data_IF_462989005197
#
_entry.id   IF_462989005197
#
_cell.length_a   1.000
_cell.length_b   1.000
_cell.length_c   1.000
_cell.angle_alpha   90.00
_cell.angle_beta   90.00
_cell.angle_gamma   90.00
#
_symmetry.space_group_name_H-M   'P 1'
#
loop_
_entity.id
_entity.type
_entity.pdbx_description
1 polymer ?
#
# COMPACT_ATOMS: atom_id res chain seq x y z
N UNK A 1 1.82 -10.45 -31.87
CA UNK A 1 1.82 -9.96 -30.30
C UNK A 1 2.38 -9.48 -29.33
N UNK A 2 1.75 -7.94 -29.33
CA UNK A 2 2.37 -7.03 -28.73
C UNK A 2 1.69 -7.25 -27.26
N UNK A 3 2.95 -7.13 -26.01
CA UNK A 3 2.45 -7.78 -24.59
C UNK A 3 1.58 -6.33 -24.17
N UNK A 4 1.17 -6.34 -23.20
CA UNK A 4 0.13 -5.36 -22.17
C UNK A 4 0.63 -3.99 -22.24
N UNK A 5 2.09 -4.01 -22.16
CA UNK A 5 2.67 -2.61 -22.17
C UNK A 5 3.41 -1.99 -22.93
N UNK A 6 3.08 -2.41 -24.55
CA UNK A 6 3.38 -1.48 -25.64
C UNK A 6 2.69 -0.37 -26.09
N UNK A 7 3.17 0.66 -25.34
CA UNK A 7 2.77 1.78 -25.78
C UNK A 7 3.26 2.54 -27.01
N UNK A 8 2.77 2.81 -27.94
CA UNK A 8 3.62 3.48 -29.47
C UNK A 8 4.11 4.96 -29.47
N UNK A 9 4.97 4.69 -29.37
CA UNK A 9 5.05 6.31 -29.62
C UNK A 9 4.38 7.38 -30.15
N UNK A 10 4.16 7.99 -29.09
CA UNK A 10 2.90 9.57 -29.48
C UNK A 10 2.08 9.26 -29.02
N UNK A 11 1.46 8.27 -28.72
CA UNK A 11 -0.24 7.67 -28.34
C UNK A 11 -0.06 7.76 -26.67
N UNK A 12 -0.85 8.13 -25.94
CA UNK A 12 -1.35 8.11 -24.75
C UNK A 12 -2.40 6.87 -24.86
N UNK A 13 -2.12 6.30 -23.26
CA UNK A 13 -2.89 5.53 -22.79
C UNK A 13 -2.99 5.08 -21.22
N UNK A 14 -4.65 5.09 -21.46
CA UNK A 14 -5.44 4.97 -19.92
C UNK A 14 -5.41 3.39 -19.34
N UNK A 15 -4.39 3.46 -18.43
CA UNK A 15 -4.71 2.48 -17.51
C UNK A 15 -5.08 2.33 -15.77
N UNK A 16 -5.90 1.88 -15.42
CA UNK A 16 -5.85 1.50 -13.85
C UNK A 16 -4.96 0.97 -13.22
N UNK A 17 -4.65 1.82 -12.44
CA UNK A 17 -3.22 1.43 -11.77
C UNK A 17 -3.68 1.44 -10.05
N UNK A 18 -3.90 0.18 -9.10
CA UNK A 18 -4.21 0.02 -7.92
C UNK A 18 -3.42 0.61 -6.92
N UNK A 19 -3.20 2.33 -6.14
CA UNK A 19 -2.26 2.80 -5.30
C UNK A 19 -3.11 2.43 -4.43
N UNK A 20 -1.58 3.39 -3.23
CA UNK A 20 -2.57 3.36 -1.53
C UNK A 20 -1.63 4.76 -1.79
N UNK A 21 -2.59 5.53 -0.65
CA UNK A 21 -2.94 6.69 0.12
C UNK A 21 -1.43 6.53 1.12
N UNK A 22 -0.33 7.00 1.53
CA UNK A 22 0.74 6.92 2.60
C UNK A 22 0.47 7.76 3.65
N UNK A 23 -0.19 8.95 3.21
CA UNK A 23 -0.53 9.85 4.23
C UNK A 23 -2.32 9.33 4.39
N UNK A 24 -2.09 9.62 6.01
CA UNK A 24 -3.70 9.00 6.92
C UNK A 24 -3.96 10.57 6.96
N UNK A 25 -5.30 10.60 6.76
CA UNK A 25 -6.13 12.12 7.34
C UNK A 25 -6.17 13.03 6.10
N UNK A 26 -5.59 12.84 4.98
CA UNK A 26 -5.37 14.31 3.90
C UNK A 26 -6.80 13.87 3.29
N UNK A 27 -7.15 15.23 2.79
CA UNK A 27 -8.22 15.25 1.87
C UNK A 27 -8.11 14.86 0.77
N UNK A 28 -9.20 14.31 -0.05
CA UNK A 28 -9.48 13.48 -1.24
C UNK A 28 -8.25 14.11 -2.45
N UNK A 29 -7.41 13.79 -3.37
CA UNK A 29 -6.92 14.07 -4.41
C UNK A 29 -8.40 14.92 -5.36
N UNK A 30 -7.50 16.30 -5.37
CA UNK A 30 -8.49 16.79 -6.38
C UNK A 30 -7.52 16.71 -8.23
N UNK A 31 -8.45 16.48 -9.22
CA UNK A 31 -7.47 16.64 -10.59
C UNK A 31 -6.70 17.78 -11.09
N UNK A 32 -6.86 18.63 -10.39
CA UNK A 32 -6.12 20.15 -10.98
C UNK A 32 -4.83 19.95 -9.79
N UNK A 33 -4.47 18.78 -9.08
CA UNK A 33 -3.42 18.76 -8.58
C UNK A 33 -2.50 18.18 -9.65
N UNK A 34 -1.16 18.76 -9.96
CA UNK A 34 -0.13 17.78 -10.73
C UNK A 34 0.31 16.97 -9.78
N UNK A 35 0.49 15.79 -10.32
CA UNK A 35 0.96 14.88 -9.92
C UNK A 35 1.88 14.14 -10.73
N UNK A 36 3.41 13.83 -9.75
CA UNK A 36 4.15 13.27 -10.46
C UNK A 36 4.76 11.87 -9.84
N UNK A 37 5.35 10.72 -10.81
CA UNK A 37 5.31 9.57 -10.80
C UNK A 37 6.74 9.56 -10.23
N UNK A 38 6.89 9.20 -8.87
CA UNK A 38 8.10 8.70 -8.51
C UNK A 38 8.47 7.34 -8.05
N UNK A 39 9.91 7.52 -7.83
CA UNK A 39 9.81 6.29 -6.99
C UNK A 39 9.87 5.90 -5.57
N UNK A 40 9.56 4.85 -5.32
CA UNK A 40 9.04 4.55 -3.65
C UNK A 40 9.98 5.04 -2.55
N UNK A 41 11.44 4.85 -3.07
CA UNK A 41 12.59 4.69 -2.63
C UNK A 41 12.62 6.33 -2.10
N UNK A 42 12.61 7.12 -3.27
CA UNK A 42 12.28 8.73 -3.01
C UNK A 42 11.42 9.40 -1.72
N UNK A 43 9.82 8.79 -1.34
CA UNK A 43 9.09 8.88 -0.65
C UNK A 43 8.84 8.09 0.41
N UNK A 44 10.00 7.09 1.04
CA UNK A 44 9.60 6.45 2.09
C UNK A 44 10.93 5.47 2.42
N UNK A 45 11.75 5.26 3.03
CA UNK A 45 12.70 4.28 3.30
C UNK A 45 12.26 2.93 4.17
N UNK A 46 11.02 3.07 4.83
CA UNK A 46 10.11 1.69 5.27
C UNK A 46 10.17 0.75 4.40
N UNK A 47 10.89 -0.53 4.02
CA UNK A 47 11.51 -1.48 3.66
C UNK A 47 9.70 -2.32 3.97
N UNK A 48 9.32 -2.31 4.89
CA UNK A 48 7.68 -2.88 5.16
C UNK A 48 6.48 -2.07 4.18
N UNK A 49 7.02 -0.84 4.30
CA UNK A 49 5.68 -0.17 2.89
C UNK A 49 6.03 -0.83 1.72
N UNK A 50 7.53 -0.86 1.65
CA UNK A 50 7.92 -1.68 0.08
C UNK A 50 7.55 -3.04 0.08
N UNK A 51 7.51 -4.12 1.07
CA UNK A 51 6.50 -5.11 0.35
C UNK A 51 5.38 -5.66 0.59
N UNK A 52 4.22 -4.14 1.57
CA UNK A 52 3.23 -3.96 1.40
C UNK A 52 2.46 -3.71 -0.28
N UNK A 53 3.28 -2.36 -0.55
CA UNK A 53 2.89 -1.89 -2.42
C UNK A 53 3.07 -2.87 -2.99
N UNK A 54 4.26 -3.82 -3.17
CA UNK A 54 4.92 -5.03 -3.65
C UNK A 54 3.69 -6.42 -3.90
N UNK A 55 2.97 -6.84 -2.71
CA UNK A 55 2.44 -7.17 -2.56
C UNK A 55 0.39 -6.68 -3.05
N UNK A 56 0.41 -5.55 -3.05
CA UNK A 56 -0.76 -4.82 -4.00
C UNK A 56 -0.25 -4.91 -5.37
N UNK A 57 0.97 -4.75 -5.97
CA UNK A 57 0.85 -4.67 -7.28
C UNK A 57 1.10 -6.14 -8.13
N UNK A 58 1.38 -7.26 -7.04
CA UNK A 58 1.30 -8.57 -7.43
C UNK A 58 -0.04 -9.24 -7.16
N UNK A 59 -1.18 -8.38 -6.91
CA UNK A 59 -2.97 -8.88 -6.74
C UNK A 59 -2.72 -9.95 -5.95
N UNK A 60 -1.82 -9.78 -4.78
CA UNK A 60 -1.73 -11.08 -3.73
C UNK A 60 -2.90 -10.59 -2.37
N UNK A 61 -3.30 -9.08 -2.50
CA UNK A 61 -3.91 -8.44 -1.47
C UNK A 61 -4.61 -7.38 -2.52
N UNK A 62 -6.39 -7.57 -2.16
CA UNK A 62 -6.72 -6.54 -2.48
C UNK A 62 -6.83 -4.84 -1.55
N UNK A 63 -6.42 -3.61 -2.51
CA UNK A 63 -6.49 -2.70 -2.43
C UNK A 63 -6.88 -1.99 -0.74
N UNK A 64 -7.98 -2.63 -0.32
CA UNK A 64 -8.60 -2.15 0.67
C UNK A 64 -7.49 -2.68 2.20
N UNK A 65 -7.02 -3.29 2.16
CA UNK A 65 -6.48 -4.37 3.06
C UNK A 65 -4.75 -3.93 2.77
N UNK A 66 -4.38 -3.51 1.68
CA UNK A 66 -3.21 -2.87 1.47
C UNK A 66 -3.37 -1.20 2.22
N UNK A 67 -4.11 -0.41 1.64
CA UNK A 67 -4.26 0.59 2.42
C UNK A 67 -4.27 0.80 3.67
N UNK A 68 -5.10 0.03 4.58
CA UNK A 68 -5.09 -0.12 5.76
C UNK A 68 -3.54 -0.50 7.08
N UNK A 69 -2.81 -1.42 6.18
CA UNK A 69 -2.01 -2.24 6.48
C UNK A 69 -0.84 -0.52 6.25
N UNK A 70 -1.05 -0.13 4.96
CA UNK A 70 -0.29 0.82 4.42
C UNK A 70 -0.10 2.22 5.57
N UNK A 71 -1.47 2.92 6.00
CA UNK A 71 -1.53 3.65 6.75
C UNK A 71 -0.85 3.29 8.45
N UNK A 72 -1.10 2.08 9.00
CA UNK A 72 -0.90 1.56 10.06
C UNK A 72 0.92 1.85 9.89
N UNK A 73 1.45 0.75 8.80
CA UNK A 73 3.25 1.58 8.59
C UNK A 73 3.90 2.46 8.62
N UNK A 74 3.29 3.70 7.76
CA UNK A 74 3.61 4.28 7.22
C UNK A 74 3.40 5.57 8.42
N UNK A 75 2.06 5.84 9.27
CA UNK A 75 1.59 6.63 9.99
C UNK A 75 1.36 6.94 11.71
N UNK A 76 1.55 5.07 12.09
CA UNK A 76 1.42 4.24 13.10
C UNK A 76 -0.28 4.60 13.66
N UNK A 77 -1.00 4.67 13.01
CA UNK A 77 -2.49 4.67 13.02
C UNK A 77 -2.92 3.53 13.54
N UNK A 78 -3.79 3.57 14.98
CA UNK A 78 -3.67 2.01 15.88
C UNK A 78 -4.80 1.51 14.95
N UNK A 79 -4.91 0.22 15.47
CA UNK A 79 -5.89 -0.22 14.73
C UNK A 79 -7.20 -0.50 15.22
N UNK A 80 -7.20 0.01 16.05
CA UNK A 80 -8.70 0.61 17.08
C UNK A 80 -8.88 1.72 16.16
N UNK A 81 -8.05 2.89 15.73
CA UNK A 81 -9.01 3.82 15.23
C UNK A 81 -9.76 3.52 13.75
N UNK A 82 -8.49 2.61 12.89
CA UNK A 82 -8.69 2.17 12.10
C UNK A 82 -10.68 1.70 11.79
N UNK A 83 -10.38 0.67 12.78
CA UNK A 83 -11.46 0.18 12.82
C UNK A 83 -12.70 0.43 13.18
N UNK A 84 -12.24 2.07 13.80
CA UNK A 84 -13.71 2.94 14.44
C UNK A 84 -13.98 3.63 13.50
N UNK A 85 -13.59 3.80 12.10
CA UNK A 85 -13.78 4.59 11.29
C UNK A 85 -15.12 4.38 10.51
N UNK A 86 -16.35 5.16 10.25
CA UNK A 86 -17.35 5.22 9.78
C UNK A 86 -17.84 5.95 8.60
N UNK A 87 -18.53 5.84 7.58
CA UNK A 87 -19.26 6.51 6.91
C UNK A 87 -20.65 6.68 7.08
N UNK A 88 -21.27 7.99 7.05
CA UNK A 88 -22.90 8.00 7.24
C UNK A 88 -23.55 7.86 5.58
N UNK A 89 -24.86 7.02 5.61
CA UNK A 89 -25.21 7.19 4.49
C UNK A 89 -26.30 8.11 4.20
N UNK A 90 -26.82 8.15 2.96
CA UNK A 90 -27.56 9.15 3.02
C UNK A 90 -29.21 9.53 3.96
N UNK A 91 -29.42 7.86 4.79
CA UNK A 91 -30.73 7.83 5.23
C UNK A 91 -30.14 8.22 6.75
N UNK A 92 -29.47 8.82 7.08
CA UNK A 92 -28.55 9.20 8.02
C UNK A 92 -28.15 7.86 9.13
N UNK A 93 -28.27 6.69 8.63
CA UNK A 93 -27.43 5.40 9.51
C UNK A 93 -26.04 5.41 9.23
N UNK A 94 -24.98 5.31 10.19
CA UNK A 94 -23.43 4.82 10.46
C UNK A 94 -23.69 3.75 9.55
N UNK A 95 -22.28 3.44 8.81
CA UNK A 95 -21.51 1.92 8.99
C UNK A 95 -19.95 1.71 8.96
N UNK A 96 -19.67 0.86 9.38
CA UNK A 96 -18.12 1.03 9.00
C UNK A 96 -18.00 0.92 8.25
N UNK A 97 -16.57 1.66 7.92
CA UNK A 97 -16.02 1.99 6.88
C UNK A 97 -15.30 0.65 6.56
N UNK A 98 -14.24 -0.15 7.14
CA UNK A 98 -13.91 -1.47 7.27
C UNK A 98 -14.40 -2.61 7.75
N UNK A 99 -14.74 -3.74 7.55
CA UNK A 99 -15.48 -5.03 8.16
C UNK A 99 -14.24 -5.54 8.97
N UNK A 100 -14.15 -6.07 9.94
CA UNK A 100 -13.53 -6.84 10.78
C UNK A 100 -12.59 -7.63 10.29
N UNK A 101 -13.15 -8.25 9.09
CA UNK A 101 -12.07 -9.19 8.28
C UNK A 101 -10.89 -8.90 7.61
N UNK A 102 -11.18 -7.21 7.17
CA UNK A 102 -10.19 -6.28 6.51
C UNK A 102 -9.39 -5.80 7.50
N UNK A 103 -9.81 -5.65 8.38
CA UNK A 103 -8.69 -5.18 9.69
C UNK A 103 -7.60 -6.55 10.37
N UNK A 104 -8.06 -7.93 10.32
CA UNK A 104 -7.40 -8.58 10.82
C UNK A 104 -6.81 -9.21 9.21
N UNK A 105 -7.18 -9.34 8.27
CA UNK A 105 -6.34 -9.57 6.95
C UNK A 105 -5.15 -8.63 7.05
N UNK A 106 -5.20 -7.37 6.96
CA UNK A 106 -4.26 -6.56 7.47
C UNK A 106 -3.26 -5.91 7.97
N UNK A 107 -3.66 -6.59 9.64
CA UNK A 107 -2.74 -7.01 10.54
C UNK A 107 -1.25 -7.96 10.37
N UNK A 108 -2.37 -9.32 9.63
CA UNK A 108 -1.44 -10.58 8.62
C UNK A 108 -0.86 -10.49 7.86
N UNK A 109 -0.94 -9.09 7.19
CA UNK A 109 -0.11 -8.48 6.20
C UNK A 109 1.04 -8.06 6.72
N UNK A 110 0.74 -7.48 7.52
CA UNK A 110 2.26 -6.32 8.20
C UNK A 110 2.83 -7.46 8.80
N UNK A 111 2.86 -8.57 9.71
CA UNK A 111 3.35 -9.08 10.66
C UNK A 111 3.93 -9.70 9.33
N UNK A 112 3.38 -10.53 8.29
CA UNK A 112 3.84 -11.41 7.35
C UNK A 112 5.02 -10.30 6.18
N UNK A 113 5.17 -8.90 6.02
CA UNK A 113 6.05 -8.38 5.57
C UNK A 113 7.26 -8.04 5.97
N UNK A 114 7.04 -7.63 7.67
CA UNK A 114 7.92 -7.30 9.20
C UNK A 114 8.81 -8.72 8.55
N UNK A 115 7.87 -9.97 8.67
CA UNK A 115 9.27 -11.41 9.06
C UNK A 115 9.65 -11.03 7.61
N UNK A 116 9.52 -10.51 6.24
CA UNK A 116 10.03 -10.73 4.47
C UNK A 116 11.43 -9.96 5.15
N UNK A 117 11.02 -8.74 5.26
CA UNK A 117 11.67 -7.40 5.48
C UNK A 117 13.15 -8.02 6.78
N UNK A 118 12.36 -8.46 7.54
CA UNK A 118 13.38 -9.14 8.46
C UNK A 118 14.42 -10.09 7.64
N UNK A 119 13.97 -11.32 6.93
CA UNK A 119 14.81 -12.35 6.48
C UNK A 119 15.74 -12.36 5.51
N UNK A 120 15.28 -11.00 4.62
CA UNK A 120 16.26 -10.32 3.38
C UNK A 120 17.35 -9.17 4.54
N UNK A 121 16.59 -8.76 5.21
CA UNK A 121 17.84 -8.15 5.78
C UNK A 121 18.88 -9.16 6.66
N UNK A 122 18.48 -9.97 6.70
CA UNK A 122 19.33 -11.86 7.47
C UNK A 122 20.62 -11.67 6.33
N UNK A 123 19.67 -12.15 5.26
CA UNK A 123 20.63 -13.03 4.12
C UNK A 123 21.56 -11.90 3.34
N UNK A 124 20.80 -10.42 3.70
CA UNK A 124 21.75 -10.00 3.19
C UNK A 124 23.55 -9.34 3.90
N UNK A 125 23.13 -9.69 5.07
CA UNK A 125 24.27 -9.56 6.07
C UNK A 125 25.28 -11.19 5.70
N UNK A 126 24.40 -12.28 5.94
CA UNK A 126 25.35 -12.93 5.85
C UNK A 126 26.15 -13.25 4.31
N UNK A 127 25.51 -12.87 3.53
CA UNK A 127 26.36 -12.21 1.92
C UNK A 127 27.31 -11.49 2.26
N UNK A 128 26.72 -10.55 2.68
CA UNK A 128 28.08 -9.45 2.74
C UNK A 128 29.32 -10.06 3.80
N UNK A 129 29.15 -11.05 4.57
CA UNK A 129 30.10 -11.71 5.50
C UNK A 129 30.59 -12.33 4.58
N UNK A 130 30.28 -13.67 3.52
CA UNK A 130 30.44 -14.24 2.81
C UNK A 130 31.83 -13.96 1.86
N UNK A 131 31.59 -13.06 1.87
CA UNK A 131 32.49 -11.83 0.40
C UNK A 131 33.37 -10.82 1.22
N UNK A 132 33.88 -11.66 2.29
CA UNK A 132 35.47 -10.97 3.02
C UNK A 132 35.67 -12.27 3.31
#
# INVERSE_FOLDING_TARGET
MGGMWNIPPQKVATFKLPTVCLDYGKPDPRPQIPYQIKRIEEHTDNKVVHEIVRALAAGVVPQRIAQLAAWHVANGVSWEELASQSYRHPSGLRAALYSPAEIQAAMQLVTTAEKRVKEQEESSKYQAVSLR
#
